data_IF_622346262876
#
_entry.id   IF_622346262876
#
_cell.length_a   1.000
_cell.length_b   1.000
_cell.length_c   1.000
_cell.angle_alpha   90.00
_cell.angle_beta   90.00
_cell.angle_gamma   90.00
#
_symmetry.space_group_name_H-M   'P 1'
#
loop_
_entity.id
_entity.type
_entity.pdbx_description
1 polymer ?
#
# COMPACT_ATOMS: atom_id res chain seq x y z
N UNK A 1 6.88 -8.57 17.55
CA UNK A 1 8.00 -7.96 16.73
C UNK A 1 8.62 -7.20 18.04
N UNK A 2 10.30 -7.50 17.61
CA UNK A 2 11.00 -6.79 18.27
C UNK A 2 11.21 -5.55 17.54
N UNK A 3 11.31 -3.86 17.89
CA UNK A 3 12.16 -2.56 17.09
C UNK A 3 13.08 -2.35 17.25
N UNK A 4 13.78 -2.03 16.22
CA UNK A 4 14.99 -1.19 15.81
C UNK A 4 15.46 -0.59 16.65
N UNK A 5 14.27 0.38 17.64
CA UNK A 5 14.71 1.21 18.51
C UNK A 5 14.54 0.40 19.96
N UNK A 6 15.00 -1.17 20.43
CA UNK A 6 14.67 -2.12 21.04
C UNK A 6 15.93 -2.46 21.37
N UNK A 7 17.63 -1.78 20.06
CA UNK A 7 18.37 -2.06 20.52
C UNK A 7 19.44 -1.12 19.86
N UNK A 8 20.57 -1.67 20.16
CA UNK A 8 21.84 -0.50 19.61
C UNK A 8 22.58 -1.45 18.52
N UNK A 9 22.57 -1.26 17.28
CA UNK A 9 23.39 -1.59 16.30
C UNK A 9 25.03 -1.36 16.33
N UNK A 10 25.46 -0.66 17.70
CA UNK A 10 27.22 -0.02 17.49
C UNK A 10 27.88 -1.54 17.05
N UNK A 11 28.60 -1.62 15.75
CA UNK A 11 29.82 -2.17 15.48
C UNK A 11 28.64 -3.41 15.10
N UNK A 12 27.88 -3.73 14.56
CA UNK A 12 26.92 -4.56 13.98
C UNK A 12 26.84 -4.71 12.28
N UNK A 13 26.83 -5.35 11.86
CA UNK A 13 26.47 -5.65 10.39
C UNK A 13 25.12 -5.87 9.95
N UNK A 14 24.33 -4.88 9.52
CA UNK A 14 22.87 -5.07 9.57
C UNK A 14 22.58 -5.32 8.55
N UNK A 15 21.64 -6.47 8.24
CA UNK A 15 21.04 -6.92 6.74
C UNK A 15 19.46 -6.24 6.78
N UNK A 16 19.71 -5.51 6.15
CA UNK A 16 18.53 -4.79 5.71
C UNK A 16 17.21 -5.22 4.37
N UNK A 17 16.13 -5.75 4.52
CA UNK A 17 15.05 -6.02 3.11
C UNK A 17 14.73 -4.38 3.48
N UNK A 18 15.05 -3.88 2.40
CA UNK A 18 14.50 -2.46 2.08
C UNK A 18 13.52 -2.95 1.03
N UNK A 19 12.33 -2.06 0.00
CA UNK A 19 11.52 -1.68 -0.87
C UNK A 19 11.70 -0.65 -1.44
N UNK A 20 13.17 -1.15 -2.44
CA UNK A 20 13.46 0.31 -3.21
C UNK A 20 12.92 0.22 -4.96
N UNK A 21 11.92 -0.69 -5.07
CA UNK A 21 10.96 -1.01 -6.48
C UNK A 21 10.20 0.12 -6.66
N UNK A 22 11.64 1.13 -6.89
CA UNK A 22 10.87 2.25 -7.39
C UNK A 22 10.80 2.35 -9.04
N UNK A 23 9.88 3.62 -9.35
CA UNK A 23 9.76 3.47 -11.22
C UNK A 23 11.01 4.70 -11.77
N UNK A 24 11.31 4.05 -12.50
CA UNK A 24 12.27 4.45 -13.56
C UNK A 24 12.03 4.81 -15.05
N UNK A 25 12.42 6.34 -15.18
CA UNK A 25 12.13 6.77 -16.64
C UNK A 25 12.64 5.98 -17.60
N UNK A 26 12.37 6.37 -19.07
CA UNK A 26 13.67 5.23 -20.12
C UNK A 26 14.74 5.84 -20.21
N UNK A 27 15.52 6.77 -19.46
CA UNK A 27 16.42 7.10 -19.05
C UNK A 27 17.20 6.65 -17.78
N UNK A 28 16.81 5.47 -17.00
CA UNK A 28 16.82 5.19 -16.21
C UNK A 28 16.64 5.68 -14.62
N UNK A 29 16.40 6.98 -14.49
CA UNK A 29 16.42 7.75 -13.64
C UNK A 29 15.02 7.51 -12.85
N UNK A 30 14.88 7.87 -11.18
CA UNK A 30 14.13 7.42 -10.12
C UNK A 30 13.09 8.48 -10.34
N UNK A 31 11.87 8.10 -11.19
CA UNK A 31 10.45 9.35 -11.07
C UNK A 31 9.65 9.61 -9.77
N UNK A 32 9.87 8.38 -8.89
CA UNK A 32 9.51 8.63 -7.55
C UNK A 32 10.22 8.11 -6.24
N UNK A 33 10.63 8.90 -5.50
CA UNK A 33 11.85 8.23 -4.60
C UNK A 33 11.12 8.11 -3.30
N UNK A 34 9.84 8.14 -3.27
CA UNK A 34 9.11 7.70 -2.08
C UNK A 34 9.04 7.04 -0.80
N UNK A 35 9.61 5.60 -1.90
CA UNK A 35 10.10 4.42 -1.41
C UNK A 35 11.27 3.99 -0.80
N UNK A 36 12.37 5.00 -1.05
CA UNK A 36 13.79 5.21 -0.91
C UNK A 36 13.69 6.12 0.78
N UNK A 37 13.12 7.00 0.53
CA UNK A 37 12.53 8.34 1.82
C UNK A 37 11.95 7.02 2.62
N UNK A 38 10.80 6.89 2.74
CA UNK A 38 10.25 5.92 3.75
C UNK A 38 11.11 4.86 4.74
N UNK A 39 12.40 4.60 3.85
CA UNK A 39 13.33 3.44 4.53
C UNK A 39 14.87 4.30 5.10
N UNK A 40 14.29 5.76 5.38
CA UNK A 40 15.46 6.56 5.61
C UNK A 40 15.93 6.20 7.51
N UNK A 41 14.68 6.58 8.11
CA UNK A 41 14.93 6.27 9.48
C UNK A 41 15.23 4.87 9.54
N UNK A 42 14.86 3.88 9.40
CA UNK A 42 15.38 2.64 9.25
C UNK A 42 16.93 2.77 9.41
N UNK A 43 17.74 3.10 8.31
CA UNK A 43 19.17 3.14 7.84
C UNK A 43 20.13 4.53 9.04
N UNK A 44 19.21 5.14 9.12
CA UNK A 44 19.60 6.60 9.99
C UNK A 44 20.19 6.22 11.18
N UNK A 45 19.03 4.79 11.86
CA UNK A 45 19.15 4.54 13.16
C UNK A 45 20.11 3.62 13.21
N UNK A 46 20.28 2.51 12.69
CA UNK A 46 21.36 1.74 12.26
C UNK A 46 23.11 2.55 12.20
N UNK A 47 23.19 3.52 11.42
CA UNK A 47 24.35 4.03 10.99
C UNK A 47 24.29 4.91 11.71
N UNK A 48 23.61 5.33 12.61
CA UNK A 48 23.87 6.62 13.69
C UNK A 48 24.25 5.69 15.29
N UNK A 49 23.46 4.63 15.05
CA UNK A 49 24.23 3.33 16.20
C UNK A 49 25.83 2.80 15.85
N UNK A 50 26.17 3.12 14.84
CA UNK A 50 27.91 2.83 14.55
C UNK A 50 27.64 1.09 13.89
N UNK A 51 26.66 1.12 13.28
CA UNK A 51 26.19 -0.20 13.01
C UNK A 51 26.55 0.24 10.74
N UNK A 52 26.67 -0.99 10.49
CA UNK A 52 27.14 -1.26 9.07
C UNK A 52 25.38 -1.47 8.66
N UNK A 53 24.55 -0.51 7.78
CA UNK A 53 23.47 -1.09 6.88
C UNK A 53 23.75 -1.70 5.73
N UNK A 54 23.50 -3.18 5.16
CA UNK A 54 23.56 -4.12 4.64
C UNK A 54 22.30 -3.59 3.55
N UNK A 55 21.93 -2.72 2.69
CA UNK A 55 20.64 -3.24 2.03
C UNK A 55 20.24 -4.05 0.97
N UNK A 56 18.98 -5.03 0.96
CA UNK A 56 18.75 -5.55 0.11
C UNK A 56 17.33 -5.69 -0.49
N UNK A 57 17.26 -5.11 -1.88
CA UNK A 57 16.16 -4.37 -2.42
C UNK A 57 15.61 -5.30 -3.84
N UNK A 58 14.78 -5.60 -4.33
CA UNK A 58 14.80 -6.27 -5.64
C UNK A 58 14.18 -4.59 -6.60
N UNK A 59 14.23 -4.94 -8.43
CA UNK A 59 13.46 -4.13 -8.68
C UNK A 59 12.94 -4.32 -10.22
N UNK A 60 11.75 -3.82 -10.32
CA UNK A 60 11.12 -4.85 -11.07
C UNK A 60 10.88 -6.11 -11.18
N UNK A 61 10.57 -7.19 -12.28
CA UNK A 61 10.43 -8.13 -12.59
C UNK A 61 10.97 -9.11 -13.46
N UNK A 62 13.16 -8.50 -13.32
CA UNK A 62 13.86 -9.95 -13.68
C UNK A 62 13.25 -11.04 -14.29
N UNK A 63 13.46 -11.79 -15.68
CA UNK A 63 13.79 -13.54 -15.80
C UNK A 63 14.89 -13.66 -15.68
N UNK A 64 15.94 -12.64 -15.52
CA UNK A 64 17.60 -13.27 -15.82
C UNK A 64 18.28 -11.91 -14.89
N UNK A 65 19.45 -12.28 -14.80
CA UNK A 65 19.98 -10.05 -14.72
C UNK A 65 20.21 -9.44 -15.89
N UNK A 66 19.34 -8.50 -16.11
CA UNK A 66 18.89 -7.66 -17.03
C UNK A 66 19.71 -6.19 -16.58
N UNK A 67 20.49 -5.83 -17.28
CA UNK A 67 21.17 -4.84 -16.63
C UNK A 67 20.44 -3.21 -16.70
N UNK A 68 19.59 -3.33 -16.97
CA UNK A 68 18.23 -2.37 -17.04
C UNK A 68 17.05 -2.10 -15.51
N UNK A 69 17.08 -3.16 -15.28
CA UNK A 69 16.98 -3.30 -13.73
C UNK A 69 17.97 -3.54 -12.64
N UNK A 70 19.43 -3.37 -12.91
CA UNK A 70 20.02 -2.95 -11.99
C UNK A 70 19.77 -1.91 -10.78
N UNK A 71 20.15 -2.77 -9.36
CA UNK A 71 20.01 -1.35 -8.30
C UNK A 71 20.94 -0.05 -8.49
N UNK A 72 22.17 -0.43 -9.44
CA UNK A 72 23.31 0.36 -9.47
C UNK A 72 22.32 1.57 -9.80
N UNK A 73 21.49 1.90 -11.42
CA UNK A 73 20.38 3.15 -11.50
C UNK A 73 20.02 3.70 -10.14
N UNK A 74 19.82 3.15 -9.40
CA UNK A 74 19.38 3.93 -7.82
C UNK A 74 20.15 4.30 -6.65
N UNK A 75 21.47 3.79 -6.77
CA UNK A 75 22.76 4.59 -6.47
C UNK A 75 22.85 6.07 -5.63
N UNK A 76 22.78 6.84 -6.81
CA UNK A 76 23.09 8.37 -6.37
C UNK A 76 21.55 8.39 -5.96
N UNK A 77 20.20 8.42 -6.31
CA UNK A 77 18.78 8.70 -5.73
C UNK A 77 19.05 8.11 -4.13
N UNK A 78 19.19 7.24 -3.76
CA UNK A 78 19.48 6.65 -2.26
C UNK A 78 20.58 7.73 -1.51
N UNK A 79 21.97 7.84 -2.15
CA UNK A 79 22.78 9.23 -1.27
C UNK A 79 22.17 10.10 -0.98
N UNK A 80 21.50 10.32 -2.34
CA UNK A 80 20.91 11.87 -2.32
C UNK A 80 19.53 12.25 -1.31
N UNK A 81 19.12 11.33 -0.80
CA UNK A 81 17.66 10.79 0.12
C UNK A 81 18.74 10.64 1.31
N UNK A 82 19.75 10.16 1.68
CA UNK A 82 20.17 9.65 2.82
C UNK A 82 21.11 10.57 3.35
N UNK A 83 22.05 11.50 2.74
CA UNK A 83 22.78 12.48 2.77
C UNK A 83 24.51 11.47 3.15
N UNK A 84 24.71 10.58 2.59
CA UNK A 84 25.72 9.37 3.01
C UNK A 84 26.03 8.51 1.73
N UNK A 85 27.53 8.44 1.67
CA UNK A 85 28.08 7.51 0.51
C UNK A 85 27.40 6.00 0.36
N UNK A 86 27.25 5.60 -0.18
CA UNK A 86 26.87 4.30 -0.87
C UNK A 86 27.97 3.26 -1.38
N UNK A 87 27.95 1.99 -0.83
CA UNK A 87 29.19 1.12 -1.70
C UNK A 87 28.24 0.18 -2.30
N UNK A 88 28.08 0.04 -3.81
CA UNK A 88 27.35 -0.74 -4.77
C UNK A 88 27.83 -1.93 -4.59
N UNK A 89 27.20 -2.98 -4.13
CA UNK A 89 28.11 -4.80 -5.06
C UNK A 89 27.47 -5.04 -6.31
N UNK A 90 27.78 -4.96 -6.90
CA UNK A 90 27.50 -5.99 -8.19
C UNK A 90 26.58 -7.54 -7.79
N UNK A 91 26.90 -8.11 -6.83
CA UNK A 91 26.61 -9.40 -6.59
C UNK A 91 25.58 -9.38 -5.34
N UNK A 92 24.35 -10.30 -4.83
CA UNK A 92 24.38 -9.90 -3.98
C UNK A 92 24.67 -10.89 -2.69
N UNK A 93 25.27 -12.32 -3.29
CA UNK A 93 26.00 -13.46 -2.31
C UNK A 93 27.47 -14.05 -3.07
N UNK A 94 27.97 -14.34 -2.20
CA UNK A 94 29.49 -15.05 -2.95
C UNK A 94 30.54 -14.59 -2.21
N UNK A 95 31.86 -15.13 -1.87
CA UNK A 95 32.84 -14.65 -1.21
C UNK A 95 33.14 -13.25 -1.22
N UNK A 96 33.49 -12.62 -2.60
CA UNK A 96 33.80 -11.01 -2.57
C UNK A 96 32.91 -10.50 -1.77
N UNK A 97 31.59 -10.44 -1.89
CA UNK A 97 30.10 -10.04 -1.46
C UNK A 97 30.74 -9.82 0.17
N UNK A 98 30.95 -11.19 0.96
CA UNK A 98 31.35 -11.27 2.22
C UNK A 98 32.58 -10.65 2.70
N UNK A 99 33.86 -10.86 1.82
CA UNK A 99 34.76 -9.53 1.86
C UNK A 99 34.77 -8.30 1.76
N UNK A 100 33.82 -7.68 1.10
CA UNK A 100 33.33 -6.28 0.91
C UNK A 100 32.88 -6.25 2.73
N UNK A 101 31.31 -6.85 3.02
CA UNK A 101 31.24 -6.78 4.19
C UNK A 101 31.97 -6.81 5.32
N UNK A 102 32.72 -7.69 5.53
CA UNK A 102 33.50 -8.46 6.68
C UNK A 102 34.45 -7.25 6.64
N UNK A 103 34.85 -6.37 5.79
CA UNK A 103 35.98 -5.23 6.11
C UNK A 103 35.25 -4.10 5.76
N UNK A 104 33.48 -3.39 5.85
CA UNK A 104 33.35 -2.94 6.41
C UNK A 104 33.25 -1.73 7.33
N UNK A 105 33.18 -0.37 7.59
CA UNK A 105 33.68 0.36 8.69
C UNK A 105 32.00 0.67 9.03
N UNK A 106 32.39 0.99 10.24
CA UNK A 106 31.02 1.47 11.12
C UNK A 106 30.23 2.95 11.01
N UNK A 107 28.85 2.56 10.71
CA UNK A 107 27.80 3.43 9.78
C UNK A 107 28.22 3.53 8.57
N UNK A 108 28.97 2.99 7.70
CA UNK A 108 28.89 2.58 6.04
C UNK A 108 27.22 1.90 5.67
N UNK A 109 27.07 2.60 4.50
CA UNK A 109 25.61 1.86 3.80
C UNK A 109 26.56 0.94 2.71
N UNK A 110 25.82 -0.14 2.45
CA UNK A 110 26.49 -1.05 1.72
C UNK A 110 24.73 -1.41 0.73
N UNK A 111 24.81 -1.22 -0.14
CA UNK A 111 24.03 -1.77 -1.43
C UNK A 111 24.25 -2.85 -2.31
N UNK A 112 23.63 -4.12 -1.85
CA UNK A 112 23.19 -5.35 -3.18
C UNK A 112 22.89 -5.20 -4.26
N UNK A 113 23.31 -5.97 -5.42
CA UNK A 113 22.47 -6.14 -6.40
C UNK A 113 20.98 -6.65 -6.26
N UNK A 114 20.37 -6.67 -7.47
CA UNK A 114 18.89 -7.26 -7.65
C UNK A 114 18.35 -8.34 -6.75
N UNK A 115 17.99 -8.80 -5.71
CA UNK A 115 18.04 -10.08 -5.49
C UNK A 115 16.95 -10.60 -6.33
N UNK A 116 16.38 -10.52 -7.47
CA UNK A 116 15.60 -11.09 -8.34
C UNK A 116 16.33 -11.34 -9.55
N UNK A 117 17.22 -11.39 -9.49
CA UNK A 117 18.49 -11.91 -10.56
C UNK A 117 18.54 -13.63 -10.24
N UNK A 118 18.77 -13.63 -8.84
CA UNK A 118 18.20 -15.39 -8.44
C UNK A 118 16.77 -15.58 -8.37
N UNK A 119 16.53 -16.45 -8.97
CA UNK A 119 15.29 -16.83 -8.76
C UNK A 119 14.66 -18.26 -7.54
N UNK A 120 15.73 -18.21 -7.09
CA UNK A 120 15.81 -18.35 -5.37
C UNK A 120 15.10 -17.59 -4.06
N UNK A 121 15.32 -16.35 -4.94
CA UNK A 121 14.26 -15.47 -4.02
C UNK A 121 13.05 -15.40 -4.13
N UNK A 122 12.46 -15.76 -5.13
CA UNK A 122 10.79 -15.53 -5.62
C UNK A 122 10.12 -17.00 -4.88
N UNK A 123 11.35 -17.96 -5.24
CA UNK A 123 10.97 -19.40 -4.46
C UNK A 123 10.90 -19.65 -2.86
N UNK A 124 11.34 -18.62 -1.83
CA UNK A 124 12.05 -18.72 -1.27
C UNK A 124 12.72 -19.54 -0.69
N UNK A 125 13.61 -19.69 -1.66
CA UNK A 125 14.91 -20.87 -1.16
C UNK A 125 15.96 -20.77 -0.17
N UNK A 126 15.65 -21.80 0.98
CA UNK A 126 16.57 -21.81 2.12
C UNK A 126 18.26 -21.74 1.81
N UNK A 127 18.70 -22.31 1.34
CA UNK A 127 20.32 -22.04 1.06
C UNK A 127 20.92 -20.46 0.14
N UNK A 128 19.93 -19.95 -0.53
CA UNK A 128 20.10 -18.86 -0.82
C UNK A 128 19.79 -17.57 0.65
N UNK A 129 18.85 -18.17 1.19
CA UNK A 129 18.21 -17.03 2.36
C UNK A 129 19.79 -17.39 3.42
N UNK A 130 20.13 -18.37 3.37
CA UNK A 130 21.35 -18.75 4.36
C UNK A 130 22.58 -18.08 3.70
N UNK A 131 22.80 -17.94 2.66
CA UNK A 131 23.91 -17.22 1.75
C UNK A 131 24.29 -15.42 2.49
N UNK A 132 22.31 -15.27 2.30
CA UNK A 132 22.27 -13.98 2.25
C UNK A 132 22.24 -13.64 4.06
N UNK A 133 22.17 -14.52 4.91
CA UNK A 133 22.39 -14.38 6.25
C UNK A 133 23.99 -14.08 6.82
N UNK A 134 24.11 -14.87 6.38
CA UNK A 134 26.09 -14.73 6.46
C UNK A 134 26.60 -13.34 5.81
N UNK A 135 26.09 -12.19 5.84
CA UNK A 135 26.56 -11.01 5.38
C UNK A 135 26.01 -10.04 6.43
N UNK A 136 25.27 -10.79 7.80
CA UNK A 136 25.04 -9.69 8.84
C UNK A 136 25.07 -10.47 10.37
N UNK A 137 25.16 -9.63 11.38
CA UNK A 137 25.19 -10.05 12.79
C UNK A 137 23.54 -9.59 13.35
N UNK A 138 22.56 -8.87 12.40
CA UNK A 138 21.03 -8.90 12.67
C UNK A 138 20.24 -8.81 11.56
N UNK A 139 19.04 -9.01 11.12
CA UNK A 139 18.23 -8.44 10.25
C UNK A 139 17.12 -7.87 10.46
N UNK A 140 16.95 -6.81 9.65
CA UNK A 140 15.77 -5.91 10.17
C UNK A 140 15.12 -5.74 8.66
N UNK A 141 13.60 -6.44 8.79
CA UNK A 141 12.90 -6.18 7.62
C UNK A 141 12.07 -4.56 8.14
N UNK A 142 12.37 -4.17 6.43
CA UNK A 142 11.52 -2.87 6.34
C UNK A 142 10.89 -2.69 4.71
N UNK A 143 10.43 -3.34 4.66
CA UNK A 143 9.78 -4.15 3.48
C UNK A 143 8.05 -4.00 3.31
N UNK A 144 7.59 -3.13 3.94
CA UNK A 144 6.14 -3.78 4.40
C UNK A 144 5.77 -4.21 2.71
N UNK A 145 5.76 -3.38 1.66
CA UNK A 145 5.08 -3.74 0.34
C UNK A 145 5.56 -5.24 -0.08
N UNK A 146 6.43 -5.76 0.44
CA UNK A 146 6.48 -7.59 -0.17
C UNK A 146 6.33 -8.21 0.89
N UNK A 147 5.88 -8.04 2.41
CA UNK A 147 5.83 -8.74 3.37
C UNK A 147 4.86 -9.87 3.41
N UNK A 148 3.77 -9.53 2.68
CA UNK A 148 2.60 -10.62 2.13
C UNK A 148 3.07 -11.97 1.15
N UNK A 149 4.69 -11.98 0.84
CA UNK A 149 5.17 -12.51 -0.05
C UNK A 149 6.64 -13.62 0.83
N UNK A 150 6.34 -15.16 0.83
CA UNK A 150 7.35 -15.81 1.62
C UNK A 150 8.60 -16.23 0.40
N UNK A 151 9.12 -14.77 0.28
CA UNK A 151 10.37 -14.76 -0.40
C UNK A 151 11.63 -15.02 0.62
N UNK A 152 12.94 -15.30 -0.48
CA UNK A 152 13.82 -15.64 0.79
C UNK A 152 14.09 -14.39 1.41
N UNK A 153 14.35 -12.92 1.23
CA UNK A 153 14.88 -11.72 1.61
C UNK A 153 14.00 -11.56 2.34
N UNK A 154 12.75 -11.78 2.96
CA UNK A 154 11.50 -10.76 2.95
C UNK A 154 11.20 -12.12 4.32
N UNK A 155 11.08 -13.60 4.84
CA UNK A 155 10.74 -14.39 5.47
C UNK A 155 11.57 -15.24 5.58
N UNK A 156 12.08 -16.29 4.81
CA UNK A 156 12.97 -17.34 4.89
C UNK A 156 14.33 -17.28 5.62
N UNK A 157 15.48 -16.27 5.65
CA UNK A 157 16.25 -15.20 5.94
C UNK A 157 16.14 -14.98 7.07
N UNK A 158 15.32 -14.64 7.99
CA UNK A 158 14.98 -14.21 9.41
C UNK A 158 15.02 -15.83 10.47
N UNK A 159 14.70 -16.44 9.86
CA UNK A 159 15.28 -18.15 10.58
C UNK A 159 16.61 -18.00 10.79
N UNK A 160 17.46 -17.86 10.10
CA UNK A 160 18.65 -17.56 10.67
C UNK A 160 19.19 -16.33 11.50
N UNK A 161 18.45 -16.05 12.69
CA UNK A 161 18.77 -14.54 13.01
C UNK A 161 18.35 -14.90 14.54
N UNK A 162 17.83 -16.04 14.85
CA UNK A 162 17.37 -16.31 16.60
C UNK A 162 16.40 -14.77 16.76
N UNK A 163 17.19 -14.33 17.83
CA UNK A 163 16.45 -13.11 18.47
C UNK A 163 16.79 -11.79 18.06
N UNK A 164 18.22 -11.86 17.03
CA UNK A 164 18.72 -10.40 16.17
C UNK A 164 18.12 -10.20 14.90
N UNK A 165 16.53 -10.31 15.16
CA UNK A 165 15.80 -9.73 14.01
C UNK A 165 14.39 -8.99 14.56
N UNK A 166 14.50 -7.78 13.58
CA UNK A 166 13.64 -6.32 13.67
C UNK A 166 12.82 -5.79 12.97
N UNK A 167 11.63 -5.30 13.60
CA UNK A 167 11.14 -4.46 12.19
C UNK A 167 11.18 -3.15 12.48
N UNK A 168 11.85 -2.35 11.12
CA UNK A 168 12.11 -1.36 10.85
C UNK A 168 10.96 -0.46 10.77
N UNK A 169 11.46 1.28 11.10
CA UNK A 169 10.73 2.04 11.07
C UNK A 169 9.56 1.96 9.82
N UNK A 170 9.63 1.98 8.99
CA UNK A 170 8.44 1.70 8.10
C UNK A 170 7.45 0.73 8.23
N UNK A 171 7.87 -0.33 8.47
CA UNK A 171 7.22 -2.03 8.80
C UNK A 171 6.10 -1.87 10.13
N UNK A 172 6.92 -0.86 11.13
CA UNK A 172 6.13 -0.88 12.55
C UNK A 172 4.73 0.45 12.15
N UNK A 173 5.68 1.31 11.18
CA UNK A 173 3.85 2.26 11.07
C UNK A 173 3.17 1.61 10.48
N UNK A 174 3.39 1.15 9.08
CA UNK A 174 2.21 0.13 8.48
C UNK A 174 1.52 -0.63 9.25
N UNK A 175 2.02 -1.45 10.12
CA UNK A 175 1.46 -2.46 10.80
C UNK A 175 0.36 -1.60 11.99
N UNK A 176 1.36 -0.73 12.94
CA UNK A 176 -0.02 0.27 13.82
C UNK A 176 -0.83 0.88 13.16
N UNK A 177 -0.47 1.99 11.93
CA UNK A 177 -1.74 1.97 11.27
C UNK A 177 -2.79 1.11 10.59
N UNK A 178 -2.46 0.22 10.38
CA UNK A 178 -3.74 -0.94 10.19
C UNK A 178 -4.24 -1.57 11.04
N UNK A 179 -3.70 -1.61 12.28
CA UNK A 179 -4.08 -2.01 13.32
C UNK A 179 -4.94 -0.93 14.68
N UNK A 180 -4.65 0.48 13.95
CA UNK A 180 -5.35 1.73 14.47
C UNK A 180 -6.78 1.69 13.41
N UNK A 181 -7.34 1.09 12.68
CA UNK A 181 -8.19 0.98 11.66
C UNK A 181 -8.65 0.09 12.31
N UNK A 182 -8.41 -1.44 12.16
CA UNK A 182 -9.13 -2.78 12.27
C UNK A 182 -9.49 -3.28 13.52
N UNK A 183 -8.26 -2.81 14.61
CA UNK A 183 -8.43 -3.42 16.35
C UNK A 183 -8.91 -2.04 17.03
N UNK A 184 -7.80 -0.98 16.94
CA UNK A 184 -8.26 0.58 18.21
C UNK A 184 -8.58 1.30 17.48
N UNK A 185 -9.64 1.53 16.36
CA UNK A 185 -10.43 2.37 15.74
C UNK A 185 -11.03 3.32 16.80
N UNK A 186 -10.77 4.65 16.98
CA UNK A 186 -11.57 5.22 17.41
C UNK A 186 -13.14 5.76 16.92
N UNK A 187 -14.32 5.24 17.54
CA UNK A 187 -15.58 5.11 17.00
C UNK A 187 -16.23 6.60 16.77
N UNK A 188 -17.06 6.90 15.55
CA UNK A 188 -17.26 5.64 13.99
C UNK A 188 -16.09 5.75 13.58
N UNK A 189 -16.02 4.34 13.31
CA UNK A 189 -15.09 3.52 12.34
C UNK A 189 -15.35 3.77 10.77
N UNK A 190 -14.91 4.49 10.10
CA UNK A 190 -15.77 4.66 8.26
C UNK A 190 -14.66 4.00 7.65
N UNK A 191 -14.87 2.99 6.51
CA UNK A 191 -14.43 2.31 5.35
C UNK A 191 -15.03 3.26 4.22
N UNK A 192 -14.09 3.82 3.33
CA UNK A 192 -14.45 4.28 2.11
C UNK A 192 -14.02 2.54 1.05
N UNK A 193 -14.87 2.60 0.14
CA UNK A 193 -14.45 1.38 -0.55
C UNK A 193 -14.62 2.20 -1.61
N UNK A 194 -13.90 1.89 -3.48
CA UNK A 194 -14.01 2.02 -4.32
C UNK A 194 -13.28 1.62 -4.94
N UNK A 195 -13.57 2.09 -6.70
CA UNK A 195 -12.59 0.92 -7.76
C UNK A 195 -13.85 0.55 -8.46
N UNK A 196 -13.70 -0.21 -9.36
CA UNK A 196 -14.61 -0.80 -10.80
C UNK A 196 -15.56 -2.05 -10.32
N UNK A 197 -14.82 -2.91 -8.91
CA UNK A 197 -15.31 -4.37 -9.39
C UNK A 197 -15.50 -4.70 -7.65
N UNK A 198 -16.63 -5.10 -7.19
CA UNK A 198 -16.88 -6.10 -5.77
C UNK A 198 -15.97 -7.08 -5.73
N UNK A 199 -15.94 -7.88 -6.48
CA UNK A 199 -15.13 -8.95 -6.43
C UNK A 199 -13.40 -8.94 -6.17
N UNK A 200 -12.72 -7.48 -6.15
CA UNK A 200 -11.94 -7.15 -5.68
C UNK A 200 -11.71 -6.94 -4.22
N UNK A 201 -12.89 -6.16 -3.63
CA UNK A 201 -13.35 -6.17 -2.48
C UNK A 201 -13.67 -7.06 -1.34
N UNK A 202 -14.36 -7.79 -1.46
CA UNK A 202 -15.37 -8.77 -1.16
C UNK A 202 -14.30 -9.13 0.18
N UNK A 203 -13.27 -9.73 0.48
CA UNK A 203 -12.73 -10.58 1.24
C UNK A 203 -12.59 -9.36 2.50
N UNK A 204 -12.08 -7.87 1.84
CA UNK A 204 -11.74 -6.76 2.67
C UNK A 204 -12.52 -6.68 3.12
N UNK A 205 -14.39 -6.21 2.95
CA UNK A 205 -15.77 -6.41 3.25
C UNK A 205 -16.02 -7.02 4.48
N UNK A 206 -15.78 -8.16 3.71
CA UNK A 206 -16.24 -9.34 4.64
C UNK A 206 -15.20 -9.49 6.26
N UNK A 207 -14.26 -9.02 5.83
CA UNK A 207 -12.97 -8.92 7.16
C UNK A 207 -13.33 -7.94 8.08
N UNK A 208 -13.81 -6.72 7.75
CA UNK A 208 -13.92 -5.24 8.15
C UNK A 208 -15.10 -5.23 8.75
N UNK A 209 -16.21 -5.88 8.59
CA UNK A 209 -17.34 -5.47 8.22
C UNK A 209 -18.22 -5.23 10.13
N UNK A 210 -17.86 -6.03 10.70
CA UNK A 210 -17.82 -6.20 12.12
C UNK A 210 -17.05 -5.37 12.98
N UNK A 211 -16.04 -5.04 12.08
CA UNK A 211 -15.00 -3.71 12.84
C UNK A 211 -15.32 -2.55 12.59
N UNK A 212 -16.40 -2.09 11.90
CA UNK A 212 -16.62 -0.28 11.44
C UNK A 212 -18.28 -0.15 11.68
N UNK A 213 -18.61 1.01 11.68
CA UNK A 213 -19.72 1.80 12.00
C UNK A 213 -20.10 2.58 10.82
N UNK A 214 -19.67 2.55 9.95
CA UNK A 214 -19.80 3.08 8.66
C UNK A 214 -19.08 2.68 7.26
N UNK A 215 -19.67 2.48 6.12
CA UNK A 215 -19.21 2.03 4.73
C UNK A 215 -19.75 2.76 3.68
N UNK A 216 -18.70 3.93 3.20
CA UNK A 216 -19.24 4.16 1.62
C UNK A 216 -18.78 3.39 0.68
N UNK A 217 -19.67 3.10 -0.27
CA UNK A 217 -19.42 2.35 -1.39
C UNK A 217 -19.17 3.30 -2.67
N UNK A 218 -18.22 3.33 -3.25
CA UNK A 218 -18.37 4.28 -4.24
C UNK A 218 -17.38 3.46 -5.40
N UNK A 219 -17.46 4.61 -6.84
CA UNK A 219 -16.71 4.03 -7.62
C UNK A 219 -17.80 3.07 -8.77
N UNK A 220 -17.46 2.56 -9.33
CA UNK A 220 -18.28 1.56 -10.72
C UNK A 220 -18.74 0.36 -9.79
N UNK A 221 -17.93 0.25 -8.75
CA UNK A 221 -18.25 -1.13 -7.46
C UNK A 221 -19.70 -0.96 -7.24
N UNK A 222 -20.21 0.12 -7.40
CA UNK A 222 -21.58 0.98 -6.71
C UNK A 222 -22.54 0.38 -7.23
N UNK A 223 -22.68 0.39 -8.84
CA UNK A 223 -23.62 -0.07 -9.92
C UNK A 223 -23.93 -1.39 -9.49
N UNK A 224 -22.83 -2.45 -9.19
CA UNK A 224 -23.05 -3.84 -8.67
C UNK A 224 -24.09 -3.56 -8.09
N UNK A 225 -24.19 -2.58 -6.87
CA UNK A 225 -24.87 -3.07 -5.91
C UNK A 225 -26.88 -2.32 -6.07
N UNK A 226 -26.17 -1.10 -6.86
CA UNK A 226 -27.78 -0.80 -7.24
C UNK A 226 -28.65 -1.23 -8.50
N UNK A 227 -27.57 -2.27 -9.12
CA UNK A 227 -28.53 -3.04 -9.91
C UNK A 227 -29.01 -4.57 -8.83
N UNK A 228 -28.35 -4.78 -8.35
CA UNK A 228 -28.68 -6.08 -7.42
C UNK A 228 -30.28 -5.61 -6.72
N UNK A 229 -30.39 -3.87 -6.50
CA UNK A 229 -31.56 -3.21 -5.56
C UNK A 229 -32.62 -3.41 -6.36
N UNK A 230 -32.27 -3.73 -7.85
CA UNK A 230 -33.37 -3.21 -9.39
C UNK A 230 -33.43 -1.97 -10.00
N UNK A 231 -32.04 -1.11 -9.87
CA UNK A 231 -31.90 -0.08 -10.32
C UNK A 231 -31.46 -0.27 -11.59
N UNK A 232 -31.50 0.72 -12.73
CA UNK A 232 -31.50 0.87 -14.23
C UNK A 232 -29.96 1.47 -14.34
N UNK A 233 -28.86 1.01 -14.47
CA UNK A 233 -27.61 1.10 -14.47
C UNK A 233 -26.77 1.69 -15.70
N UNK A 234 -27.97 2.06 -16.84
CA UNK A 234 -27.28 2.08 -18.13
C UNK A 234 -26.15 1.01 -18.65
N UNK A 235 -25.53 1.75 -19.40
CA UNK A 235 -24.12 1.53 -19.42
C UNK A 235 -23.02 1.27 -18.35
N UNK A 236 -23.57 1.30 -17.66
CA UNK A 236 -22.05 1.75 -16.51
C UNK A 236 -21.72 -0.02 -16.29
N UNK A 237 -20.50 -0.03 -15.79
CA UNK A 237 -19.52 -1.05 -15.28
C UNK A 237 -20.74 -1.91 -14.48
N UNK A 238 -20.78 -3.41 -14.34
CA UNK A 238 -21.63 -4.29 -13.39
C UNK A 238 -20.88 -5.68 -12.99
N UNK A 239 -20.67 -5.97 -12.25
CA UNK A 239 -20.70 -7.66 -12.19
C UNK A 239 -21.83 -8.03 -11.96
N UNK A 240 -22.27 -8.78 -13.32
CA UNK A 240 -23.53 -9.66 -13.13
C UNK A 240 -23.74 -10.82 -12.18
N UNK A 241 -22.52 -11.70 -12.43
CA UNK A 241 -22.52 -12.69 -11.73
C UNK A 241 -22.45 -12.29 -10.02
N UNK A 242 -22.34 -11.37 -9.51
CA UNK A 242 -22.01 -11.00 -8.55
C UNK A 242 -23.50 -9.92 -7.61
N UNK A 243 -24.26 -10.48 -8.16
CA UNK A 243 -25.91 -9.48 -7.38
C UNK A 243 -25.87 -10.42 -6.28
N UNK A 244 -25.85 -11.25 -6.21
CA UNK A 244 -26.56 -12.15 -4.98
C UNK A 244 -25.52 -11.74 -3.79
N UNK A 245 -24.20 -11.79 -3.86
CA UNK A 245 -23.49 -11.07 -3.64
C UNK A 245 -23.27 -9.66 -2.71
N UNK A 246 -23.39 -8.78 -3.91
CA UNK A 246 -23.89 -7.36 -3.53
C UNK A 246 -25.23 -7.42 -2.53
N UNK A 247 -26.20 -8.11 -2.18
CA UNK A 247 -27.35 -8.04 -1.31
C UNK A 247 -26.96 -8.99 -0.64
N UNK A 248 -26.15 -10.05 -0.46
CA UNK A 248 -25.43 -10.59 1.44
C UNK A 248 -24.66 -9.49 1.80
N UNK A 249 -23.78 -8.60 1.37
CA UNK A 249 -23.28 -7.31 1.92
C UNK A 249 -24.00 -6.39 2.54
N UNK A 250 -24.69 -6.56 1.85
CA UNK A 250 -26.21 -5.49 2.09
C UNK A 250 -26.48 -5.62 3.31
N UNK A 251 -27.24 -7.32 3.42
CA UNK A 251 -27.79 -7.81 4.50
C UNK A 251 -26.43 -8.47 6.09
N UNK A 252 -25.36 -8.15 5.72
CA UNK A 252 -24.35 -8.40 6.60
C UNK A 252 -24.02 -7.24 7.20
N UNK A 253 -24.21 -6.27 6.41
CA UNK A 253 -24.05 -4.89 7.56
C UNK A 253 -25.47 -4.22 7.88
N UNK A 254 -26.49 -5.01 7.85
CA UNK A 254 -27.62 -4.24 8.38
C UNK A 254 -27.44 -4.95 9.79
N UNK A 255 -27.10 -6.52 10.21
CA UNK A 255 -27.31 -7.66 10.78
C UNK A 255 -25.82 -6.71 12.04
N UNK A 256 -24.87 -6.45 11.08
CA UNK A 256 -23.49 -5.91 12.26
C UNK A 256 -24.15 -4.30 12.66
N UNK A 257 -24.94 -3.79 12.06
CA UNK A 257 -25.18 -2.17 12.07
C UNK A 257 -24.39 -1.43 11.78
N UNK A 258 -23.80 -1.59 10.48
CA UNK A 258 -23.31 -0.70 9.69
C UNK A 258 -23.90 0.11 8.93
N UNK A 259 -24.09 1.29 8.66
CA UNK A 259 -24.38 1.96 7.75
C UNK A 259 -24.05 2.17 6.35
N UNK A 260 -24.45 1.71 5.68
CA UNK A 260 -24.29 1.48 4.37
C UNK A 260 -24.14 3.15 3.54
N UNK A 261 -23.52 3.76 2.72
CA UNK A 261 -23.37 4.94 2.44
C UNK A 261 -23.25 4.42 0.51
N UNK A 262 -24.57 4.17 -0.19
CA UNK A 262 -24.60 4.24 -1.61
C UNK A 262 -24.42 5.32 -2.34
N UNK A 263 -23.92 6.04 -3.35
CA UNK A 263 -24.24 7.07 -3.86
C UNK A 263 -25.58 7.56 -4.82
N UNK A 264 -26.26 8.41 -4.42
CA UNK A 264 -27.83 8.53 -5.18
C UNK A 264 -28.00 8.97 -6.40
N UNK A 265 -27.04 10.31 -6.86
CA UNK A 265 -26.49 10.48 -8.01
C UNK A 265 -25.22 10.01 -8.67
N UNK A 266 -25.02 10.66 -9.66
CA UNK A 266 -23.56 10.21 -10.52
C UNK A 266 -23.58 11.31 -11.74
N UNK A 267 -22.33 11.30 -12.05
CA UNK A 267 -22.07 12.28 -13.07
C UNK A 267 -21.87 11.31 -14.39
N UNK A 268 -22.93 11.18 -15.16
CA UNK A 268 -23.00 10.35 -16.46
C UNK A 268 -22.22 10.98 -17.34
N UNK A 269 -21.85 9.72 -18.25
CA UNK A 269 -21.08 10.31 -19.77
C UNK A 269 -21.81 9.52 -20.91
N UNK A 270 -21.89 9.60 -21.84
CA UNK A 270 -22.34 8.76 -23.29
C UNK A 270 -20.91 8.30 -23.69
N UNK A 271 -20.10 8.79 -23.31
CA UNK A 271 -18.77 7.60 -23.80
C UNK A 271 -17.67 7.74 -22.64
N UNK A 272 -16.52 6.82 -22.71
CA UNK A 272 -15.64 6.46 -21.68
C UNK A 272 -14.63 7.68 -21.95
N UNK A 273 -14.51 8.94 -22.57
CA UNK A 273 -13.77 9.96 -22.61
C UNK A 273 -13.76 10.93 -21.96
N UNK A 274 -12.70 11.91 -21.64
CA UNK A 274 -12.95 12.88 -20.37
C UNK A 274 -13.61 14.07 -21.50
N UNK A 275 -14.08 13.90 -22.69
CA UNK A 275 -14.25 15.25 -23.61
C UNK A 275 -16.12 14.74 -23.87
N UNK A 276 -17.00 13.87 -23.33
CA UNK A 276 -17.39 13.04 -23.51
C UNK A 276 -18.53 13.85 -23.16
N UNK A 277 -19.92 13.93 -23.84
CA UNK A 277 -21.48 14.92 -23.12
C UNK A 277 -21.78 14.05 -21.35
N UNK A 278 -21.88 14.78 -20.77
CA UNK A 278 -22.38 14.71 -19.14
C UNK A 278 -23.52 15.07 -18.60
N UNK A 279 -24.06 14.15 -17.85
CA UNK A 279 -25.32 14.87 -16.82
C UNK A 279 -25.49 14.30 -15.67
N UNK A 280 -26.14 14.83 -15.02
CA UNK A 280 -26.30 14.18 -13.92
C UNK A 280 -27.59 13.17 -13.59
N UNK A 281 -27.43 12.10 -12.82
CA UNK A 281 -28.85 11.20 -13.26
C UNK A 281 -28.83 10.68 -11.85
N UNK A 282 -30.16 10.53 -11.28
CA UNK A 282 -30.35 9.19 -10.67
C UNK A 282 -29.88 8.18 -10.74
N UNK A 283 -28.26 7.42 -9.45
CA UNK A 283 -28.24 6.38 -10.21
C UNK A 283 -28.93 5.33 -10.23
N UNK A 284 -29.94 4.51 -9.80
CA UNK A 284 -30.85 3.94 -10.27
C UNK A 284 -31.70 4.29 -11.40
N UNK A 285 -31.47 5.32 -12.13
CA UNK A 285 -32.34 5.67 -13.61
C UNK A 285 -31.46 5.86 -14.91
N UNK A 286 -30.18 5.51 -14.46
CA UNK A 286 -29.23 6.24 -15.67
C UNK A 286 -29.59 5.48 -17.32
N UNK A 287 -29.77 6.46 -17.75
CA UNK A 287 -29.95 5.97 -19.61
C UNK A 287 -29.21 5.05 -20.29
N UNK A 288 -29.87 4.12 -20.95
CA UNK A 288 -29.52 3.10 -21.77
C UNK A 288 -28.30 2.86 -21.99
N UNK A 289 -27.73 4.57 -22.51
CA UNK A 289 -26.39 4.54 -23.54
C UNK A 289 -25.21 5.78 -22.66
N UNK A 290 -25.68 5.49 -21.26
CA UNK A 290 -25.18 6.65 -20.71
C UNK A 290 -24.53 5.33 -19.22
N UNK A 291 -23.26 5.41 -18.90
CA UNK A 291 -22.36 5.20 -17.92
C UNK A 291 -22.09 6.23 -16.63
N UNK A 292 -22.25 5.50 -15.44
CA UNK A 292 -21.86 6.64 -14.43
C UNK A 292 -20.23 6.51 -14.39
N UNK A 293 -19.69 7.95 -14.44
CA UNK A 293 -18.07 8.24 -13.88
C UNK A 293 -17.68 8.51 -13.15
N UNK A 294 -18.87 9.74 -12.23
CA UNK A 294 -18.12 9.93 -11.02
C UNK A 294 -19.32 10.37 -9.64
N UNK A 295 -19.05 10.31 -8.57
CA UNK A 295 -19.89 10.77 -7.83
C UNK A 295 -20.20 11.81 -8.29
N UNK A 296 -22.37 12.02 -7.88
CA UNK A 296 -22.99 13.46 -8.16
C UNK A 296 -22.67 14.31 -6.80
N UNK A 297 -23.22 15.69 -7.03
CA UNK A 297 -23.25 16.36 -5.88
C UNK A 297 -23.94 15.95 -4.61
N UNK A 298 -25.01 15.30 -4.80
CA UNK A 298 -25.93 15.07 -3.39
C UNK A 298 -25.45 13.59 -3.04
N UNK A 299 -24.97 12.85 -3.67
CA UNK A 299 -24.24 11.92 -3.28
C UNK A 299 -22.82 12.45 -2.11
N UNK A 300 -22.09 13.52 -2.76
CA UNK A 300 -20.73 13.42 -2.09
C UNK A 300 -21.47 14.45 -0.89
N UNK A 301 -22.46 15.44 -0.78
CA UNK A 301 -22.79 16.16 0.36
C UNK A 301 -23.01 14.37 1.64
N UNK A 302 -24.23 13.61 1.14
CA UNK A 302 -23.92 12.21 2.13
C UNK A 302 -22.67 12.21 2.35
N UNK A 303 -21.79 11.98 1.74
CA UNK A 303 -20.52 10.99 1.83
C UNK A 303 -19.75 12.21 3.08
N UNK A 304 -19.73 13.66 2.47
CA UNK A 304 -19.61 14.19 3.34
C UNK A 304 -20.12 14.75 5.01
N UNK A 305 -21.09 13.81 4.92
CA UNK A 305 -21.71 14.13 6.46
C UNK A 305 -21.22 12.75 7.27
N UNK A 306 -20.89 11.86 6.37
CA UNK A 306 -20.37 10.33 6.74
C UNK A 306 -19.05 10.05 7.25
N UNK A 307 -18.19 11.02 6.47
CA UNK A 307 -16.72 11.83 6.66
C UNK A 307 -16.33 11.97 8.11
N UNK A 308 -16.83 13.26 8.00
CA UNK A 308 -17.18 14.41 9.06
C UNK A 308 -17.46 14.29 10.68
N UNK A 309 -18.17 12.97 10.46
CA UNK A 309 -18.79 13.01 11.83
C UNK A 309 -17.95 11.53 12.00
N UNK A 310 -16.91 10.97 11.38
CA UNK A 310 -16.04 9.91 11.86
C UNK A 310 -14.86 10.08 12.62
N UNK A 311 -13.97 8.93 13.51
CA UNK A 311 -12.94 9.35 14.06
C UNK A 311 -11.67 8.74 13.55
N UNK A 312 -12.05 7.22 12.69
CA UNK A 312 -10.96 6.50 12.10
C UNK A 312 -11.97 5.91 10.69
N UNK A 313 -10.71 6.29 9.75
CA UNK A 313 -11.25 6.71 8.02
C UNK A 313 -10.28 5.44 7.58
N UNK A 314 -10.69 4.49 6.95
CA UNK A 314 -10.07 4.08 5.85
C UNK A 314 -10.30 4.38 4.42
N UNK A 315 -9.93 5.04 3.26
CA UNK A 315 -9.90 5.03 2.25
C UNK A 315 -8.90 4.00 1.37
N UNK A 316 -10.20 3.14 0.62
CA UNK A 316 -9.39 2.21 -0.39
C UNK A 316 -10.01 2.77 -1.73
N UNK A 317 -9.88 2.63 -2.32
CA UNK A 317 -10.33 3.12 -3.90
C UNK A 317 -11.00 4.27 -4.39
N UNK A 318 -10.87 5.40 -5.36
CA UNK A 318 -11.84 6.10 -5.91
C UNK A 318 -12.78 5.94 -5.90
N UNK A 319 -13.85 7.01 -6.15
CA UNK A 319 -15.56 7.16 -6.10
C UNK A 319 -15.68 7.58 -7.25
N UNK A 320 -14.91 7.93 -8.23
CA UNK A 320 -15.16 8.38 -9.78
C UNK A 320 -13.72 7.68 -10.23
N UNK A 321 -13.59 8.06 -11.91
CA UNK A 321 -12.68 7.80 -12.86
C UNK A 321 -11.40 9.01 -13.09
N UNK A 322 -10.98 8.56 -12.14
CA UNK A 322 -10.00 10.31 -11.55
C UNK A 322 -8.72 10.35 -12.49
N UNK A 323 -8.45 9.64 -13.24
CA UNK A 323 -7.50 9.27 -14.40
C UNK A 323 -7.56 10.53 -14.84
N UNK A 324 -9.48 10.98 -15.35
CA UNK A 324 -9.90 11.77 -16.49
C UNK A 324 -10.03 13.27 -15.72
N UNK A 325 -9.77 14.05 -16.03
CA UNK A 325 -9.92 15.53 -15.22
C UNK A 325 -11.64 15.83 -15.09
N UNK A 326 -12.36 15.39 -16.07
CA UNK A 326 -14.09 15.68 -15.89
C UNK A 326 -14.46 14.94 -15.20
N UNK A 327 -14.29 13.43 -14.59
CA UNK A 327 -14.46 12.54 -13.46
C UNK A 327 -13.73 12.34 -12.57
N UNK A 328 -12.81 13.35 -12.06
CA UNK A 328 -11.80 13.25 -11.05
C UNK A 328 -12.62 14.18 -9.70
N UNK A 329 -13.56 15.04 -10.12
CA UNK A 329 -14.51 15.77 -9.07
C UNK A 329 -14.63 14.96 -7.42
N UNK A 330 -15.68 13.85 -7.74
CA UNK A 330 -15.89 13.27 -6.36
C UNK A 330 -15.00 13.03 -5.88
N UNK A 331 -13.55 12.07 -6.16
CA UNK A 331 -12.41 11.82 -5.46
C UNK A 331 -11.65 12.84 -5.11
N UNK A 332 -11.89 13.91 -5.48
CA UNK A 332 -11.01 15.31 -5.39
C UNK A 332 -11.90 15.64 -3.77
N UNK A 333 -13.15 16.02 -3.54
CA UNK A 333 -14.30 16.01 -2.75
C UNK A 333 -13.62 15.01 -1.82
N UNK A 334 -13.57 13.84 -1.67
CA UNK A 334 -13.64 12.97 -0.79
C UNK A 334 -11.95 12.84 -0.09
N UNK A 335 -11.15 13.46 -0.90
CA UNK A 335 -9.85 14.20 -0.41
C UNK A 335 -9.95 15.08 0.41
N UNK A 336 -10.85 15.64 0.08
CA UNK A 336 -11.11 17.15 0.96
C UNK A 336 -11.61 17.18 2.00
N UNK A 337 -12.69 16.19 2.05
CA UNK A 337 -13.66 15.57 3.61
C UNK A 337 -12.52 15.42 4.44
N UNK A 338 -12.12 13.90 4.13
CA UNK A 338 -10.91 13.20 4.82
C UNK A 338 -9.90 13.89 5.05
N UNK A 339 -9.07 15.06 4.47
CA UNK A 339 -8.10 15.77 4.70
C UNK A 339 -8.26 17.13 5.78
N UNK A 340 -9.66 17.28 5.97
CA UNK A 340 -10.87 17.84 6.85
C UNK A 340 -10.88 17.69 8.10
N UNK A 341 -11.66 15.71 8.03
CA UNK A 341 -11.56 15.31 9.36
C UNK A 341 -10.20 14.86 10.07
N UNK A 342 -8.96 14.93 9.13
CA UNK A 342 -8.21 14.89 9.65
C UNK A 342 -7.15 15.44 10.35
N UNK A 343 -7.38 17.15 9.89
CA UNK A 343 -6.89 18.09 10.89
C UNK A 343 -7.97 18.56 12.41
N UNK A 344 -9.01 18.02 11.99
CA UNK A 344 -10.39 18.17 13.28
C UNK A 344 -9.98 16.87 14.45
N UNK A 345 -8.81 16.15 13.92
CA UNK A 345 -8.31 14.44 14.70
C UNK A 345 -8.71 13.56 14.50
N UNK A 346 -9.01 13.10 13.35
CA UNK A 346 -9.73 11.69 13.50
C UNK A 346 -8.38 11.22 12.25
N UNK A 347 -8.46 10.04 12.55
CA UNK A 347 -7.25 9.41 11.94
C UNK A 347 -7.80 8.77 10.97
N UNK A 348 -6.84 8.97 9.54
CA UNK A 348 -7.18 8.81 8.56
C UNK A 348 -6.16 7.45 7.95
N UNK A 349 -6.10 6.44 7.07
CA UNK A 349 -5.24 5.28 6.30
C UNK A 349 -5.62 5.65 4.91
N UNK A 350 -4.95 5.63 4.23
CA UNK A 350 -5.16 5.41 2.56
C UNK A 350 -4.16 4.40 2.12
N UNK A 351 -4.74 3.74 1.69
CA UNK A 351 -3.93 2.41 0.87
C UNK A 351 -4.76 1.98 -0.51
N UNK A 352 -4.18 1.03 -1.34
CA UNK A 352 -4.51 0.51 -2.47
C UNK A 352 -3.80 1.59 -3.63
N UNK A 353 -3.49 0.69 -4.79
CA UNK A 353 -2.63 1.46 -5.07
C UNK A 353 -3.48 2.90 -6.32
N UNK A 354 -5.16 2.80 -6.34
CA UNK A 354 -5.81 4.18 -7.37
C UNK A 354 -5.64 4.90 -5.80
N UNK A 355 -5.70 4.45 -4.86
CA UNK A 355 -6.00 5.43 -3.80
C UNK A 355 -5.24 6.33 -3.20
N UNK A 356 -3.87 5.70 -3.66
CA UNK A 356 -2.50 6.61 -3.12
C UNK A 356 -2.11 7.25 -4.35
N UNK A 357 -2.57 7.03 -5.78
CA UNK A 357 -1.82 7.34 -6.83
C UNK A 357 -3.14 9.00 -6.61
N UNK A 358 -4.09 8.65 -6.69
CA UNK A 358 -5.18 9.58 -6.58
C UNK A 358 -4.47 10.92 -5.46
N UNK A 359 -4.22 10.31 -4.29
CA UNK A 359 -3.85 11.03 -3.24
C UNK A 359 -2.53 11.89 -3.48
N UNK A 360 -1.71 11.49 -4.45
CA UNK A 360 -0.40 12.00 -4.68
C UNK A 360 -0.64 13.04 -5.80
N UNK A 361 -1.74 12.79 -7.03
CA UNK A 361 -1.67 13.77 -7.95
C UNK A 361 -2.71 14.48 -7.40
N UNK A 362 -3.18 14.42 -6.47
CA UNK A 362 -4.27 15.77 -6.09
C UNK A 362 -3.61 16.55 -4.70
N UNK A 363 -2.12 15.99 -3.91
CA UNK A 363 -1.77 16.57 -3.50
C UNK A 363 -2.22 16.39 -1.82
N UNK A 364 -2.95 15.19 -1.35
CA UNK A 364 -3.17 14.80 -0.32
C UNK A 364 -2.69 14.35 1.05
N UNK A 365 -1.33 14.15 0.18
CA UNK A 365 -0.57 13.18 0.90
C UNK A 365 -0.28 13.53 2.54
N UNK A 366 0.09 14.73 2.48
CA UNK A 366 0.29 15.33 4.00
C UNK A 366 -0.83 16.34 4.55
N UNK A 367 -2.14 15.64 4.15
CA UNK A 367 -2.86 16.14 4.77
C UNK A 367 -3.79 14.97 5.53
N UNK A 368 -3.30 13.88 4.84
CA UNK A 368 -3.45 12.50 5.75
C UNK A 368 -2.95 11.95 6.94
N UNK A 369 -3.09 11.03 7.51
CA UNK A 369 -2.74 10.55 8.76
C UNK A 369 -1.84 9.68 8.62
N UNK A 370 -1.79 8.72 7.56
CA UNK A 370 -1.45 7.40 6.90
C UNK A 370 -1.46 7.26 5.38
N UNK A 371 -0.28 7.07 4.23
CA UNK A 371 -0.37 6.67 3.03
C UNK A 371 0.53 5.61 3.12
N UNK A 372 -0.81 4.08 2.98
CA UNK A 372 0.45 3.25 2.89
C UNK A 372 1.59 2.56 1.50
N UNK A 373 2.70 2.41 1.89
CA UNK A 373 3.54 1.73 0.59
C UNK A 373 3.17 0.99 0.59
N UNK A 374 2.43 -0.49 1.22
CA UNK A 374 2.24 -1.83 1.21
C UNK A 374 1.24 -2.01 0.04
N UNK A 375 0.69 -1.34 -0.66
CA UNK A 375 -0.18 -2.15 -2.02
C UNK A 375 -0.70 -3.39 -1.83
N UNK A 376 -0.25 -4.42 -1.97
CA UNK A 376 -1.03 -5.40 -2.07
C UNK A 376 -0.64 -6.08 -0.39
N UNK A 377 -0.07 -5.66 0.06
CA UNK A 377 0.34 -6.29 1.38
C UNK A 377 -0.90 -5.81 2.30
N UNK A 378 -0.89 -4.31 2.13
CA UNK A 378 -2.00 -3.70 2.80
C UNK A 378 -3.32 -4.29 2.92
N UNK A 379 -3.55 -4.17 1.23
CA UNK A 379 -5.17 -5.46 1.25
C UNK A 379 -4.91 -7.02 1.82
N UNK A 380 -4.14 -7.87 1.79
CA UNK A 380 -3.82 -8.79 2.11
C UNK A 380 -4.05 -9.13 3.65
N UNK A 381 -3.47 -7.68 4.98
CA UNK A 381 -3.79 -7.43 6.02
C UNK A 381 -5.27 -6.87 5.99
N UNK A 382 -6.24 -6.08 5.35
CA UNK A 382 -7.41 -6.02 5.38
C UNK A 382 -8.21 -7.00 5.26
N UNK A 383 -7.86 -7.82 4.37
CA UNK A 383 -8.48 -9.03 4.21
C UNK A 383 -7.91 -10.23 5.60
N UNK A 384 -7.69 -10.09 6.63
CA UNK A 384 -7.14 -10.81 7.64
C UNK A 384 -6.15 -12.05 7.21
N UNK A 385 -5.55 -11.71 6.80
CA UNK A 385 -4.31 -12.46 6.47
C UNK A 385 -3.20 -12.57 7.07
N UNK A 386 -2.49 -13.48 7.85
CA UNK A 386 -1.01 -13.24 8.43
C UNK A 386 0.06 -13.13 7.28
N UNK A 387 0.89 -12.09 6.90
CA UNK A 387 1.68 -11.60 6.30
C UNK A 387 3.40 -12.52 6.52
N UNK A 388 3.33 -13.48 5.80
CA UNK A 388 4.90 -14.11 5.62
C UNK A 388 6.16 -13.09 6.26
N UNK A 389 6.09 -11.78 5.85
CA UNK A 389 7.57 -11.13 6.17
C UNK A 389 7.17 -10.89 7.81
N UNK A 390 5.92 -10.64 8.30
CA UNK A 390 5.86 -10.38 9.58
C UNK A 390 5.69 -11.26 10.90
N UNK A 391 4.98 -12.47 10.08
CA UNK A 391 5.33 -13.78 11.10
C UNK A 391 6.30 -14.18 10.99
N UNK A 392 7.43 -13.90 10.46
CA UNK A 392 9.28 -14.61 10.40
C UNK A 392 10.27 -13.81 11.53
N UNK A 393 8.89 -12.48 11.84
CA UNK A 393 9.79 -11.70 13.00
C UNK A 393 9.12 -12.13 14.19
N UNK A 394 8.19 -12.54 14.41
CA UNK A 394 7.53 -13.25 16.32
C UNK A 394 8.11 -14.62 16.01
N UNK A 395 8.15 -15.39 15.02
CA UNK A 395 9.07 -16.41 15.57
C UNK A 395 10.61 -16.73 16.03
#
# INVERSE_FOLDING_TARGET
MKSIYQTNFNNQKVLVRVDFNVPLSSDKKVTDNSRIVAAKKTIDKITNDGGTAILMSHLGRPKSKDPELSLMHIVKPVEDVLGKPVVFLKETIGKETQQVVENSLPGQIILLENLRYHKEEEEGNNDFAKELSRLGDSYVNDAFGTAHRAHASTSIVAKYFAENKFAGDLLLKEVDSIKKVIEDGKKPVLAILGGAKVSSKITIINNIIDKIDKLIIGGGMAFTFIKAQGGKIGASICENDKLDLAISILEKAKQNKVEIYLPVDVLCANDFSNDADTQICPINQIPEKWEGMDAGPESLEIFKKAIESSKTILWNGPVGVFEMETFSKGTVAVGEFVSKSTSSGAFSLVGGGDSVAAVKQFNFSNKVSYVSTGGGAMLESLEGKTLPGIKALEQ
#
